data_IF_914101195526
#
_entry.id   IF_914101195526
#
_cell.length_a   1.000
_cell.length_b   1.000
_cell.length_c   1.000
_cell.angle_alpha   90.00
_cell.angle_beta   90.00
_cell.angle_gamma   90.00
#
_symmetry.space_group_name_H-M   'P 1'
#
loop_
_entity.id
_entity.type
_entity.pdbx_description
1 polymer ?
#
# COMPACT_ATOMS: atom_id res chain seq x y z
N UNK A 1 -3.87 -10.96 10.33
CA UNK A 1 -4.44 -10.96 9.56
C UNK A 1 -5.23 -12.30 9.52
N UNK A 2 -5.05 -13.29 9.99
CA UNK A 2 -4.97 -14.72 9.71
C UNK A 2 -6.35 -14.68 10.65
N UNK A 3 -6.36 -14.07 11.92
CA UNK A 3 -7.66 -14.13 12.97
C UNK A 3 -8.76 -12.87 12.41
N UNK A 4 -8.19 -12.27 11.60
CA UNK A 4 -9.60 -11.38 10.73
C UNK A 4 -10.38 -12.41 9.72
N UNK A 5 -9.74 -12.58 8.92
CA UNK A 5 -10.05 -13.61 7.89
C UNK A 5 -10.81 -15.07 8.61
N UNK A 6 -10.42 -15.22 9.90
CA UNK A 6 -11.01 -16.34 10.38
C UNK A 6 -12.20 -16.37 11.17
N UNK A 7 -12.56 -14.97 11.53
CA UNK A 7 -13.63 -14.27 12.05
C UNK A 7 -14.38 -13.40 11.39
N UNK A 8 -13.59 -13.09 10.32
CA UNK A 8 -14.75 -11.88 9.18
C UNK A 8 -14.87 -11.11 9.62
N UNK A 9 -13.86 -10.36 10.06
CA UNK A 9 -13.65 -8.72 10.88
C UNK A 9 -13.73 -7.97 9.51
N UNK A 10 -14.72 -7.35 9.17
CA UNK A 10 -14.90 -6.17 8.33
C UNK A 10 -15.28 -4.93 8.79
N UNK A 11 -15.57 -4.09 8.27
CA UNK A 11 -16.57 -2.45 8.68
C UNK A 11 -16.27 -2.13 9.98
N UNK A 12 -17.75 -1.71 10.97
CA UNK A 12 -18.16 -1.68 11.77
C UNK A 12 -17.57 -2.39 13.00
N UNK A 13 -16.86 -3.75 12.96
CA UNK A 13 -15.84 -5.01 13.68
C UNK A 13 -15.00 -4.07 14.21
N UNK A 14 -14.20 -3.48 12.75
CA UNK A 14 -12.96 -2.69 13.44
C UNK A 14 -12.99 -1.77 14.54
N UNK A 15 -14.04 -1.10 14.50
CA UNK A 15 -14.52 0.12 15.47
C UNK A 15 -14.96 -0.32 16.89
N UNK A 16 -14.93 -1.83 17.30
CA UNK A 16 -15.39 -2.42 18.31
C UNK A 16 -14.43 -1.69 19.59
N UNK A 17 -14.72 -1.85 20.68
CA UNK A 17 -13.99 -1.64 21.79
C UNK A 17 -12.79 -2.45 21.59
N UNK A 18 -13.17 -4.60 21.62
CA UNK A 18 -12.76 -5.43 21.60
C UNK A 18 -13.15 -5.99 20.69
N UNK A 19 -12.06 -6.92 20.37
CA UNK A 19 -12.93 -8.14 19.54
C UNK A 19 -12.66 -9.44 20.45
N UNK A 20 -13.92 -10.28 20.68
CA UNK A 20 -14.48 -10.91 21.85
C UNK A 20 -14.36 -12.55 21.32
N UNK A 21 -13.66 -12.88 19.78
CA UNK A 21 -14.14 -14.17 18.78
C UNK A 21 -12.84 -14.72 19.35
N UNK A 22 -13.53 -16.13 19.35
CA UNK A 22 -12.15 -17.26 19.58
C UNK A 22 -12.85 -18.31 19.20
N UNK A 23 -12.18 -19.74 18.71
CA UNK A 23 -13.12 -20.58 18.41
C UNK A 23 -13.72 -21.39 19.19
N UNK A 24 -15.21 -21.71 18.40
CA UNK A 24 -15.94 -22.58 19.56
C UNK A 24 -17.21 -21.20 20.13
N UNK A 25 -17.08 -20.11 19.97
CA UNK A 25 -17.32 -18.68 20.10
C UNK A 25 -19.17 -18.30 19.64
N UNK A 26 -20.05 -18.59 20.39
CA UNK A 26 -21.37 -18.47 20.16
C UNK A 26 -22.21 -17.30 21.42
N UNK A 27 -22.61 -16.42 20.19
CA UNK A 27 -22.66 -15.29 21.15
C UNK A 27 -24.10 -15.56 22.20
N UNK A 28 -23.78 -15.46 23.12
CA UNK A 28 -24.15 -15.22 24.40
C UNK A 28 -23.92 -16.66 25.21
N UNK A 29 -22.75 -17.08 25.56
CA UNK A 29 -22.64 -18.03 26.47
C UNK A 29 -20.77 -17.29 26.53
N UNK A 30 -21.30 -16.76 28.05
CA UNK A 30 -19.63 -16.45 29.12
C UNK A 30 -18.75 -16.99 29.35
N UNK A 31 -18.22 -17.94 28.87
CA UNK A 31 -17.36 -19.32 29.18
C UNK A 31 -16.07 -18.91 29.07
N UNK A 32 -15.30 -18.22 29.92
CA UNK A 32 -13.84 -17.90 29.81
C UNK A 32 -13.11 -18.55 29.18
N UNK A 33 -13.11 -19.03 28.30
CA UNK A 33 -11.78 -20.23 27.59
C UNK A 33 -10.57 -19.96 27.90
N UNK A 34 -9.83 -19.90 29.31
CA UNK A 34 -8.57 -19.50 29.66
C UNK A 34 -7.32 -19.68 28.55
N UNK A 35 -7.73 -20.75 27.77
CA UNK A 35 -6.63 -20.82 26.81
C UNK A 35 -6.11 -20.07 26.02
N UNK A 36 -6.99 -19.36 24.83
CA UNK A 36 -7.15 -18.25 24.60
C UNK A 36 -6.88 -17.11 24.78
N UNK A 37 -6.76 -16.65 26.34
CA UNK A 37 -6.33 -15.11 26.70
C UNK A 37 -5.42 -14.28 26.00
N UNK A 38 -4.16 -14.94 26.35
CA UNK A 38 -3.37 -14.60 25.26
C UNK A 38 -3.19 -14.34 23.96
N UNK A 39 -4.28 -15.32 23.44
CA UNK A 39 -4.21 -14.67 21.61
C UNK A 39 -5.22 -13.80 21.43
N UNK A 40 -5.88 -13.67 22.36
CA UNK A 40 -7.02 -12.85 22.32
C UNK A 40 -6.66 -10.98 23.25
N UNK A 41 -5.67 -11.05 24.07
CA UNK A 41 -4.96 -9.78 24.61
C UNK A 41 -3.99 -9.39 23.14
N UNK A 42 -3.00 -10.06 22.72
CA UNK A 42 -2.35 -9.90 21.38
C UNK A 42 -3.12 -9.50 20.17
N UNK A 43 -4.18 -10.17 20.03
CA UNK A 43 -5.01 -9.68 18.91
C UNK A 43 -5.40 -8.53 18.91
N UNK A 44 -6.06 -8.13 20.02
CA UNK A 44 -6.85 -6.91 20.60
C UNK A 44 -5.63 -5.26 20.75
N UNK A 45 -3.97 -6.20 21.09
CA UNK A 45 -3.61 -4.97 21.10
C UNK A 45 -3.24 -4.38 19.57
N UNK A 46 -2.63 -5.52 18.86
CA UNK A 46 -2.73 -5.23 17.03
C UNK A 46 -3.87 -4.35 16.90
N UNK A 47 -4.98 -4.68 17.15
CA UNK A 47 -6.24 -3.89 16.46
C UNK A 47 -5.83 -2.52 17.25
N UNK A 48 -5.88 -2.47 18.70
CA UNK A 48 -5.71 -1.03 18.97
C UNK A 48 -4.38 -0.03 18.47
N UNK A 49 -3.35 -0.92 18.01
CA UNK A 49 -2.09 -0.33 17.34
C UNK A 49 -2.61 0.27 16.22
N UNK A 50 -3.22 -0.52 15.23
CA UNK A 50 -4.04 -0.17 13.83
C UNK A 50 -4.52 1.25 13.94
N UNK A 51 -6.14 1.14 14.79
CA UNK A 51 -6.91 2.10 15.07
C UNK A 51 -6.27 3.32 15.24
N UNK A 52 -5.31 3.48 16.07
CA UNK A 52 -4.41 4.61 16.92
C UNK A 52 -4.25 5.42 16.03
N UNK A 53 -3.54 4.18 14.60
CA UNK A 53 -3.02 4.89 13.66
C UNK A 53 -4.02 5.89 12.26
N UNK A 54 -4.98 4.68 12.16
CA UNK A 54 -5.81 4.80 10.94
C UNK A 54 -6.99 5.32 11.49
N UNK A 55 -7.48 5.91 12.99
CA UNK A 55 -8.64 6.53 13.05
C UNK A 55 -8.58 7.96 13.07
N UNK A 56 -7.64 8.63 13.18
CA UNK A 56 -7.75 10.25 12.52
C UNK A 56 -7.65 10.50 11.38
N UNK A 57 -7.35 9.76 10.01
CA UNK A 57 -7.24 9.05 8.91
C UNK A 57 -8.56 9.37 8.31
N UNK A 58 -9.46 8.07 9.17
CA UNK A 58 -10.90 8.06 8.67
C UNK A 58 -11.98 9.17 8.78
N UNK A 59 -11.63 9.74 10.57
CA UNK A 59 -12.23 10.75 10.92
C UNK A 59 -11.99 11.97 9.96
N UNK A 60 -11.00 12.12 9.09
CA UNK A 60 -10.35 13.35 8.46
C UNK A 60 -11.43 13.01 7.03
N UNK A 61 -11.16 11.66 6.52
CA UNK A 61 -12.10 10.96 5.32
C UNK A 61 -13.49 10.97 5.39
N UNK A 62 -13.99 10.35 6.31
CA UNK A 62 -15.65 11.12 6.63
C UNK A 62 -16.09 12.26 6.68
N UNK A 63 -15.62 13.26 6.28
CA UNK A 63 -15.93 14.71 6.08
C UNK A 63 -17.15 14.57 4.54
N UNK A 64 -18.42 14.10 4.72
CA UNK A 64 -19.33 14.43 3.76
C UNK A 64 -19.09 15.67 2.53
N UNK A 65 -18.44 17.33 3.20
CA UNK A 65 -18.16 17.86 2.19
C UNK A 65 -16.84 18.30 1.80
N UNK A 66 -16.08 17.34 1.84
CA UNK A 66 -14.85 17.06 0.80
C UNK A 66 -14.19 17.80 1.84
N UNK A 67 -12.77 17.64 1.09
CA UNK A 67 -11.54 19.06 1.70
C UNK A 67 -10.99 18.94 0.53
N UNK A 68 -9.93 20.00 0.58
CA UNK A 68 -8.89 20.89 -0.83
C UNK A 68 -8.01 19.50 -0.65
N UNK A 69 -7.37 19.36 -2.25
CA UNK A 69 -6.68 18.48 -2.87
C UNK A 69 -4.99 18.84 -1.77
N UNK A 70 -4.70 20.15 -1.26
CA UNK A 70 -3.76 20.45 -0.51
C UNK A 70 -4.11 19.84 0.99
N UNK A 71 -5.04 19.58 1.32
CA UNK A 71 -5.19 19.15 2.62
C UNK A 71 -5.53 17.68 2.31
N UNK A 72 -5.92 16.97 1.06
CA UNK A 72 -5.34 15.27 1.06
C UNK A 72 -4.00 15.45 0.87
N UNK A 73 -3.45 15.98 0.17
CA UNK A 73 -2.06 15.99 0.31
C UNK A 73 -1.31 15.79 1.16
N UNK A 74 -1.36 16.70 2.17
CA UNK A 74 -1.12 16.56 3.69
C UNK A 74 -1.48 15.73 4.34
N UNK A 75 -2.27 14.76 4.31
CA UNK A 75 -2.93 13.72 5.46
C UNK A 75 -2.22 12.52 4.77
N UNK A 76 -2.46 12.66 3.29
CA UNK A 76 -1.85 11.25 2.26
C UNK A 76 -0.49 11.26 2.99
N UNK A 77 0.27 12.69 3.19
CA UNK A 77 1.91 12.67 3.24
C UNK A 77 1.82 12.04 5.12
N UNK A 78 1.48 12.69 5.61
CA UNK A 78 1.29 12.33 6.75
C UNK A 78 1.20 10.78 7.10
N UNK A 79 0.02 10.20 6.87
CA UNK A 79 0.00 8.88 6.64
C UNK A 79 1.14 7.79 6.46
N UNK A 80 1.64 8.31 5.39
CA UNK A 80 3.18 7.59 5.15
C UNK A 80 3.94 7.91 5.81
N UNK A 81 4.19 8.68 6.53
CA UNK A 81 5.67 9.22 7.78
C UNK A 81 4.85 8.38 9.34
N UNK A 82 3.52 8.76 9.20
CA UNK A 82 3.29 7.21 10.24
C UNK A 82 3.28 6.02 10.26
N UNK A 83 3.13 5.74 9.25
CA UNK A 83 3.21 4.19 8.74
C UNK A 83 4.59 3.48 8.39
N UNK A 84 5.59 5.02 8.36
CA UNK A 84 6.76 4.59 8.23
C UNK A 84 7.64 4.35 6.99
N UNK A 85 6.53 4.28 5.90
CA UNK A 85 6.39 3.64 4.39
C UNK A 85 8.26 3.68 4.28
N UNK A 86 8.55 5.14 4.07
CA UNK A 86 10.52 5.65 4.15
C UNK A 86 11.18 4.53 4.61
N UNK A 87 11.06 4.59 5.55
CA UNK A 87 12.46 3.79 6.07
C UNK A 87 12.13 2.17 6.16
N UNK A 88 11.18 1.86 5.74
CA UNK A 88 10.24 0.51 5.35
C UNK A 88 10.73 0.02 3.56
N UNK A 89 11.03 0.89 3.01
CA UNK A 89 11.15 0.81 1.92
C UNK A 89 12.86 0.63 1.95
N UNK A 90 13.37 1.43 2.51
CA UNK A 90 14.91 1.72 2.89
C UNK A 90 15.20 0.29 3.12
N UNK A 91 14.85 -0.73 4.19
CA UNK A 91 15.16 -1.91 4.75
C UNK A 91 15.19 -2.86 3.59
N UNK A 92 13.99 -2.80 2.59
CA UNK A 92 13.87 -4.17 1.90
C UNK A 92 14.66 -3.54 0.77
N UNK A 93 14.96 -2.19 0.84
CA UNK A 93 15.78 -1.94 -0.49
C UNK A 93 17.47 -2.28 -0.07
N UNK A 94 17.69 -2.43 0.76
CA UNK A 94 18.97 -2.71 1.47
C UNK A 94 19.33 -4.72 1.68
N UNK A 95 17.70 -5.30 1.90
CA UNK A 95 17.78 -6.40 2.03
C UNK A 95 17.68 -6.84 0.67
N UNK A 96 17.49 -6.59 -0.48
CA UNK A 96 17.59 -7.04 -1.87
C UNK A 96 18.95 -6.90 -2.05
N UNK A 97 19.64 -5.50 -2.29
CA UNK A 97 21.56 -5.48 -2.38
C UNK A 97 22.11 -6.70 -1.39
N UNK A 98 22.16 -6.70 -0.38
CA UNK A 98 22.37 -7.99 0.24
C UNK A 98 22.14 -9.27 0.18
N UNK A 99 21.15 -9.84 -1.09
CA UNK A 99 20.99 -11.20 -1.82
C UNK A 99 21.53 -10.83 -3.45
N UNK A 100 21.87 -9.52 -3.53
CA UNK A 100 22.25 -9.39 -5.38
C UNK A 100 21.41 -9.40 -5.79
N UNK A 101 19.88 -8.76 -5.41
CA UNK A 101 18.07 -8.74 -6.31
C UNK A 101 18.65 -7.07 -6.41
N UNK A 102 19.21 -6.64 -7.47
CA UNK A 102 19.16 -5.12 -8.44
C UNK A 102 18.13 -4.53 -8.55
N UNK A 103 17.11 -5.45 -8.89
CA UNK A 103 15.56 -4.97 -9.51
C UNK A 103 14.80 -4.95 -8.50
N UNK A 104 14.59 -5.76 -7.25
CA UNK A 104 14.05 -5.12 -6.48
C UNK A 104 14.51 -3.82 -5.60
N UNK A 105 15.65 -4.09 -5.50
CA UNK A 105 16.24 -2.83 -5.07
C UNK A 105 16.05 -1.43 -5.65
N UNK A 106 16.19 -1.28 -6.72
CA UNK A 106 15.74 -0.34 -7.60
C UNK A 106 14.40 0.18 -7.56
N UNK A 107 13.58 -1.42 -7.29
CA UNK A 107 11.84 -0.87 -7.61
C UNK A 107 11.71 -0.32 -5.89
N UNK A 108 12.10 -0.77 -4.99
CA UNK A 108 11.76 -0.20 -3.45
C UNK A 108 12.53 1.65 -3.84
N UNK A 109 13.53 1.76 -3.98
CA UNK A 109 13.99 2.98 -4.01
C UNK A 109 13.09 4.19 -4.71
N UNK A 110 12.99 3.39 -6.19
CA UNK A 110 11.81 4.28 -7.19
C UNK A 110 10.45 4.31 -6.43
N UNK A 111 9.63 3.26 -6.09
CA UNK A 111 8.42 3.55 -5.95
C UNK A 111 8.03 4.36 -4.99
N UNK A 112 8.96 4.97 -3.85
CA UNK A 112 8.40 5.99 -2.94
C UNK A 112 8.63 7.59 -3.74
N UNK A 113 9.54 7.91 -4.72
CA UNK A 113 9.32 8.73 -5.25
C UNK A 113 8.57 9.37 -6.16
N UNK A 114 7.94 8.03 -6.72
CA UNK A 114 6.70 7.91 -7.53
C UNK A 114 5.30 8.03 -6.95
N UNK A 115 5.40 7.50 -5.54
CA UNK A 115 4.00 8.18 -5.15
C UNK A 115 4.21 9.27 -3.96
N UNK A 116 5.22 9.74 -4.19
CA UNK A 116 5.43 11.27 -3.52
C UNK A 116 5.06 12.27 -4.40
N UNK A 117 5.91 11.93 -5.99
CA UNK A 117 5.62 12.99 -6.94
C UNK A 117 4.11 12.42 -6.81
N UNK A 118 3.22 11.75 -7.09
CA UNK A 118 1.60 11.78 -7.26
C UNK A 118 0.92 12.26 -6.14
N UNK A 119 1.51 12.19 -5.06
CA UNK A 119 0.88 13.40 -4.23
C UNK A 119 1.07 14.79 -4.02
N UNK A 120 2.47 14.93 -4.87
CA UNK A 120 2.94 16.21 -4.67
C UNK A 120 1.83 16.57 -5.91
N UNK A 121 1.65 15.89 -6.93
CA UNK A 121 1.05 15.84 -8.36
C UNK A 121 -0.20 17.31 -7.68
N UNK A 122 -1.29 15.82 -6.61
CA UNK A 122 -2.95 16.17 -6.37
C UNK A 122 -2.56 17.64 -5.53
N UNK A 123 -1.48 17.63 -4.39
CA UNK A 123 -1.36 19.00 -3.85
C UNK A 123 -1.54 20.39 -4.38
N UNK A 124 -0.77 20.34 -5.88
CA UNK A 124 -0.68 21.44 -6.49
C UNK A 124 -1.53 21.98 -7.61
N UNK A 125 -1.69 20.83 -8.19
CA UNK A 125 -2.56 20.89 -9.60
C UNK A 125 -4.77 20.83 -8.78
N UNK A 126 -4.66 20.27 -7.74
CA UNK A 126 -6.42 20.34 -6.96
C UNK A 126 -5.92 21.22 -5.82
N UNK A 127 -4.82 21.68 -6.01
CA UNK A 127 -4.48 22.63 -4.69
C UNK A 127 -5.77 23.36 -3.53
N UNK A 128 -6.95 23.82 -4.42
CA UNK A 128 -7.71 25.08 -4.19
C UNK A 128 -9.54 23.79 -4.25
N UNK A 129 -9.40 22.83 -4.89
CA UNK A 129 -10.50 22.15 -5.37
C UNK A 129 -10.84 21.48 -4.33
N UNK A 130 -12.33 21.30 -4.26
CA UNK A 130 -12.94 20.32 -2.61
C UNK A 130 -13.45 19.48 -3.30
N UNK A 131 -12.62 17.61 -3.02
CA UNK A 131 -12.86 16.00 -3.52
C UNK A 131 -13.23 15.57 -2.37
N UNK A 132 -14.41 15.06 -2.83
CA UNK A 132 -14.72 13.46 -1.52
C UNK A 132 -13.82 12.26 -1.19
N UNK A 133 -14.24 11.81 -0.75
CA UNK A 133 -13.14 10.44 -0.31
C UNK A 133 -13.44 9.87 -1.63
N UNK A 134 -14.47 9.42 -2.30
CA UNK A 134 -14.62 8.84 -3.54
C UNK A 134 -14.27 9.20 -4.49
N UNK A 135 -13.93 10.55 -4.93
CA UNK A 135 -13.58 11.22 -5.99
C UNK A 135 -11.69 10.74 -5.66
N UNK A 136 -11.58 11.28 -4.16
CA UNK A 136 -9.73 11.08 -4.10
C UNK A 136 -9.40 9.66 -4.28
N UNK A 137 -10.47 8.46 -4.31
CA UNK A 137 -10.09 7.20 -4.21
C UNK A 137 -10.12 7.01 -5.25
N UNK A 138 -10.94 7.40 -6.75
CA UNK A 138 -10.59 7.14 -7.99
C UNK A 138 -9.57 8.00 -8.37
N UNK A 139 -9.04 9.10 -8.28
CA UNK A 139 -7.74 9.66 -8.46
C UNK A 139 -6.54 8.45 -7.88
N UNK A 140 -6.63 8.15 -6.56
CA UNK A 140 -5.48 7.52 -6.20
C UNK A 140 -5.55 5.82 -6.93
N UNK A 141 -6.41 5.34 -7.47
CA UNK A 141 -6.71 4.33 -8.00
C UNK A 141 -5.85 4.59 -9.47
N UNK A 142 -6.61 5.33 -10.00
CA UNK A 142 -5.98 5.41 -11.81
C UNK A 142 -4.52 6.12 -11.27
N UNK A 143 -4.65 6.84 -10.95
CA UNK A 143 -2.91 7.73 -10.86
C UNK A 143 -2.07 6.62 -9.96
N UNK A 144 -2.43 5.92 -9.21
CA UNK A 144 -1.14 4.56 -8.75
C UNK A 144 -0.73 3.42 -9.93
N UNK A 145 -1.85 2.84 -10.67
CA UNK A 145 -2.01 1.85 -11.65
C UNK A 145 -1.41 2.48 -12.79
N UNK A 146 -1.23 4.04 -13.39
CA UNK A 146 -0.02 4.72 -14.04
C UNK A 146 1.45 4.19 -13.23
N UNK A 147 1.68 4.52 -12.47
CA UNK A 147 2.90 4.52 -11.96
C UNK A 147 3.44 3.44 -11.72
N UNK A 148 2.49 2.14 -12.09
CA UNK A 148 2.95 0.76 -11.90
C UNK A 148 3.74 0.07 -13.23
N UNK A 149 3.05 1.23 -14.24
CA UNK A 149 3.70 0.65 -16.15
C UNK A 149 5.20 1.86 -16.02
N UNK A 150 5.74 2.55 -15.48
CA UNK A 150 6.44 3.36 -15.95
C UNK A 150 7.67 3.00 -14.57
N UNK A 151 7.74 2.07 -13.89
CA UNK A 151 8.93 1.64 -13.11
C UNK A 151 9.98 0.74 -13.76
N UNK A 152 9.94 -0.06 -14.36
CA UNK A 152 11.08 -0.70 -14.96
C UNK A 152 11.75 0.07 -16.32
N UNK A 153 12.69 0.71 -16.27
CA UNK A 153 13.26 1.11 -17.24
C UNK A 153 14.04 -0.28 -17.61
N UNK A 154 14.19 -0.85 -18.70
CA UNK A 154 15.11 -1.84 -18.73
C UNK A 154 16.39 -1.28 -18.42
N UNK A 155 17.19 -2.26 -17.68
CA UNK A 155 18.79 -2.17 -16.92
C UNK A 155 19.52 -2.18 -18.40
N UNK A 156 20.38 -1.53 -18.31
CA UNK A 156 21.86 -1.37 -19.65
C UNK A 156 22.42 -2.65 -19.95
N UNK A 157 21.70 -3.72 -19.26
CA UNK A 157 22.26 -5.24 -18.77
C UNK A 157 21.49 -6.45 -18.98
N UNK A 158 20.46 -5.96 -19.94
CA UNK A 158 19.21 -6.96 -19.92
C UNK A 158 19.44 -7.38 -21.24
N UNK A 159 19.14 -9.29 -21.50
CA UNK A 159 18.59 -10.03 -22.68
C UNK A 159 17.40 -9.87 -23.18
N UNK A 160 17.17 -9.13 -24.26
CA UNK A 160 15.42 -8.82 -24.51
C UNK A 160 15.18 -9.95 -25.46
N UNK A 161 14.30 -10.91 -25.09
CA UNK A 161 13.91 -11.41 -26.16
C UNK A 161 12.81 -11.56 -26.32
N UNK A 162 12.14 -11.39 -27.39
CA UNK A 162 11.32 -10.58 -28.43
C UNK A 162 10.94 -11.54 -29.81
N UNK A 163 10.06 -10.69 -30.31
CA UNK A 163 9.62 -11.27 -31.90
C UNK A 163 10.45 -9.79 -32.76
N UNK A 164 10.84 -10.28 -33.73
CA UNK A 164 10.98 -9.92 -35.03
C UNK A 164 9.90 -8.19 -35.01
N UNK A 165 9.03 -8.30 -34.97
CA UNK A 165 8.40 -7.51 -35.09
C UNK A 165 7.98 -6.28 -34.24
N UNK A 166 8.80 -6.64 -32.77
CA UNK A 166 8.71 -5.88 -31.99
C UNK A 166 10.00 -5.09 -31.39
N UNK A 167 11.00 -6.07 -31.97
CA UNK A 167 12.77 -5.88 -31.83
C UNK A 167 13.07 -4.70 -33.51
N UNK A 168 12.11 -4.41 -34.11
CA UNK A 168 12.89 -3.25 -35.07
C UNK A 168 13.17 -2.25 -34.94
N UNK A 169 12.53 -1.39 -34.30
CA UNK A 169 12.75 -0.31 -33.74
C UNK A 169 13.75 0.36 -32.91
N UNK A 170 14.31 -1.30 -32.33
CA UNK A 170 15.14 -0.61 -31.65
C UNK A 170 16.93 -1.11 -31.87
N UNK A 171 18.30 -0.41 -31.68
CA UNK A 171 19.74 -0.72 -31.91
C UNK A 171 19.86 -1.55 -31.01
N UNK A 172 20.18 -3.03 -31.34
CA UNK A 172 20.98 -3.82 -30.56
C UNK A 172 22.41 -4.11 -30.72
N UNK A 173 23.21 -3.45 -29.96
CA UNK A 173 24.54 -4.21 -30.06
C UNK A 173 24.61 -5.65 -30.79
N UNK A 174 24.27 -6.68 -30.05
CA UNK A 174 24.20 -8.22 -30.53
C UNK A 174 22.81 -8.46 -30.68
N UNK A 175 22.47 -9.41 -31.95
CA UNK A 175 21.08 -10.20 -31.96
C UNK A 175 21.11 -11.33 -32.66
N UNK A 176 20.83 -12.30 -31.88
CA UNK A 176 20.84 -13.85 -32.40
C UNK A 176 18.93 -14.34 -32.28
N UNK A 177 18.89 -14.72 -33.72
CA UNK A 177 17.90 -14.99 -34.33
C UNK A 177 17.56 -16.51 -34.06
N UNK A 178 16.49 -17.23 -33.60
CA UNK A 178 16.01 -18.67 -33.79
C UNK A 178 15.06 -18.78 -33.73
N UNK A 179 14.54 -19.98 -34.32
CA UNK A 179 13.17 -20.69 -35.06
C UNK A 179 13.15 -20.40 -36.72
N UNK A 180 14.03 -19.49 -37.24
CA UNK A 180 14.19 -19.56 -38.51
C UNK A 180 13.07 -20.86 -39.34
#
# INVERSE_FOLDING_TARGET
ENYVLEFGIDHYKWERESWPYLRGFHEGQDEENHVDAPRRARVNKARQTIMDILSPWFDFAANAEGHTGAEWGTQLYGLLEILQVPERLYEWAKDAETIGDQESKASHEQMYNAVLSFIDEIYMVMKDEILTMDEMMLLLEEGLSDVNYSMIPPSLDHVVITTIERGYSQWWPKVFVMGL
#
